data_IF_448882986754
#
_entry.id   IF_448882986754
#
_cell.length_a   1.000
_cell.length_b   1.000
_cell.length_c   1.000
_cell.angle_alpha   90.00
_cell.angle_beta   90.00
_cell.angle_gamma   90.00
#
_symmetry.space_group_name_H-M   'P 1'
#
loop_
_entity.id
_entity.type
_entity.pdbx_description
1 polymer ?
#
# COMPACT_ATOMS: atom_id res chain seq x y z
N UNK A 1 -9.27 -26.44 2.29
CA UNK A 1 -9.27 -25.27 3.04
C UNK A 1 -10.37 -24.23 2.15
N UNK A 2 -10.92 -22.96 2.98
CA UNK A 2 -11.89 -22.22 1.66
C UNK A 2 -11.85 -20.99 2.47
N UNK A 3 -12.35 -20.35 1.51
CA UNK A 3 -11.88 -18.64 1.45
C UNK A 3 -12.32 -18.24 2.77
N UNK A 4 -13.13 -18.84 3.87
CA UNK A 4 -13.38 -18.20 5.16
C UNK A 4 -12.00 -18.40 5.65
N UNK A 5 -11.29 -19.58 5.31
CA UNK A 5 -10.21 -19.98 6.33
C UNK A 5 -8.61 -19.18 5.83
N UNK A 6 -9.12 -18.66 4.53
CA UNK A 6 -7.92 -17.32 3.97
C UNK A 6 -8.35 -16.02 4.23
N UNK A 7 -9.88 -15.88 4.46
CA UNK A 7 -10.13 -14.49 4.67
C UNK A 7 -9.62 -14.32 6.51
N UNK A 8 -9.94 -15.43 7.04
CA UNK A 8 -9.52 -14.98 8.61
C UNK A 8 -8.44 -14.84 9.02
N UNK A 9 -7.45 -15.75 8.12
CA UNK A 9 -6.04 -15.76 8.22
C UNK A 9 -5.27 -14.43 8.00
N UNK A 10 -5.97 -14.00 6.72
CA UNK A 10 -5.13 -12.36 6.44
C UNK A 10 -5.64 -11.37 7.31
N UNK A 11 -6.88 -11.48 7.83
CA UNK A 11 -7.21 -10.58 9.11
C UNK A 11 -6.32 -10.62 10.39
N UNK A 12 -5.65 -11.60 10.59
CA UNK A 12 -4.67 -11.41 11.56
C UNK A 12 -3.47 -10.21 11.79
N UNK A 13 -3.09 -10.05 10.50
CA UNK A 13 -2.44 -8.54 9.76
C UNK A 13 -3.00 -7.80 9.25
N UNK A 14 -4.47 -7.59 8.86
CA UNK A 14 -4.64 -6.83 8.58
C UNK A 14 -6.43 -6.90 8.83
N UNK A 15 -7.19 -6.32 10.14
CA UNK A 15 -8.08 -6.69 10.62
C UNK A 15 -8.69 -5.78 9.87
N UNK A 16 -10.02 -6.17 9.49
CA UNK A 16 -11.30 -5.30 8.84
C UNK A 16 -11.88 -4.22 9.32
N UNK A 17 -11.51 -4.18 10.30
CA UNK A 17 -11.96 -3.21 11.52
C UNK A 17 -11.13 -1.73 11.44
N UNK A 18 -9.94 -1.95 11.10
CA UNK A 18 -8.41 -1.16 10.80
C UNK A 18 -9.12 -0.55 9.84
N UNK A 19 -9.49 -1.29 8.71
CA UNK A 19 -9.82 -0.26 7.85
C UNK A 19 -10.27 1.30 7.42
N UNK A 20 -10.02 2.02 7.23
CA UNK A 20 -10.70 3.84 6.79
C UNK A 20 -12.45 3.62 6.65
N UNK A 21 -12.97 4.23 7.08
CA UNK A 21 -14.37 4.22 6.58
C UNK A 21 -14.81 4.56 5.71
N UNK A 22 -13.95 5.00 4.66
CA UNK A 22 -14.34 4.79 3.27
C UNK A 22 -14.44 4.40 1.92
N UNK A 23 -13.43 2.83 3.15
CA UNK A 23 -12.57 1.90 2.21
C UNK A 23 -13.67 0.72 2.46
N UNK A 24 -13.28 -0.07 0.90
CA UNK A 24 -14.31 -1.65 0.97
C UNK A 24 -13.17 -2.52 0.61
N UNK A 25 -13.20 -3.08 2.19
CA UNK A 25 -12.05 -4.37 2.06
C UNK A 25 -12.62 -5.39 2.35
N UNK A 26 -11.92 -6.67 2.17
CA UNK A 26 -12.61 -8.01 2.64
C UNK A 26 -13.13 -8.92 1.13
N UNK A 27 -13.76 -9.53 1.41
CA UNK A 27 -14.73 -10.08 0.20
C UNK A 27 -15.33 -9.49 -0.63
N UNK A 28 -15.15 -9.32 -1.51
CA UNK A 28 -15.52 -7.92 -2.60
C UNK A 28 -16.83 -8.79 -3.66
N UNK A 29 -16.11 -10.18 -3.94
CA UNK A 29 -16.78 -10.91 -4.55
C UNK A 29 -16.38 -12.32 -4.73
N UNK A 30 -17.36 -13.49 -4.62
CA UNK A 30 -17.50 -14.96 -3.82
C UNK A 30 -18.44 -15.42 -2.91
N UNK A 31 -17.96 -16.39 -2.89
CA UNK A 31 -18.69 -16.88 -1.65
C UNK A 31 -17.41 -17.61 -0.88
N UNK A 32 -17.59 -17.68 0.82
CA UNK A 32 -16.79 -17.85 2.24
C UNK A 32 -16.56 -19.24 1.95
N UNK A 33 -17.62 -20.09 1.90
CA UNK A 33 -17.49 -21.47 1.82
C UNK A 33 -16.83 -22.35 0.48
N UNK A 34 -16.46 -21.64 -0.47
CA UNK A 34 -16.03 -22.03 -1.49
C UNK A 34 -14.49 -22.33 -1.48
N UNK A 35 -14.21 -23.95 -1.50
CA UNK A 35 -12.55 -24.16 -1.54
C UNK A 35 -12.37 -23.71 -2.58
N UNK A 36 -10.58 -23.55 -1.85
CA UNK A 36 -9.66 -22.53 -2.56
C UNK A 36 -8.66 -23.47 -3.72
N UNK A 37 -8.80 -23.23 -4.87
CA UNK A 37 -7.73 -24.09 -5.50
C UNK A 37 -6.63 -24.10 -5.56
N UNK A 38 -6.10 -22.31 -5.61
CA UNK A 38 -4.71 -21.41 -5.59
C UNK A 38 -5.22 -20.38 -5.63
N UNK A 39 -4.87 -19.45 -4.99
CA UNK A 39 -4.36 -17.85 -4.65
C UNK A 39 -3.61 -16.94 -5.64
N UNK A 40 -4.19 -16.18 -6.43
CA UNK A 40 -3.42 -14.99 -6.88
C UNK A 40 -2.74 -13.44 -6.35
N UNK A 41 -2.21 -13.21 -5.92
CA UNK A 41 -1.81 -11.85 -5.13
C UNK A 41 -1.33 -11.11 -6.15
N UNK A 42 -1.74 -9.86 -5.84
CA UNK A 42 -1.81 -8.74 -6.74
C UNK A 42 -1.56 -7.22 -5.83
N UNK A 43 -1.21 -6.46 -6.55
CA UNK A 43 -1.49 -4.55 -5.71
C UNK A 43 -3.50 -4.19 -6.74
N UNK A 44 -3.12 -4.68 -8.06
CA UNK A 44 -3.96 -4.14 -8.42
C UNK A 44 -5.04 -5.75 -9.30
N UNK A 45 -6.13 -5.43 -9.53
CA UNK A 45 -7.15 -6.46 -10.34
C UNK A 45 -7.99 -5.75 -11.67
N UNK A 46 -7.60 -6.15 -12.85
CA UNK A 46 -7.39 -5.72 -13.51
C UNK A 46 -8.33 -6.81 -14.52
N UNK A 47 -8.36 -6.44 -15.76
CA UNK A 47 -9.10 -8.06 -16.93
C UNK A 47 -7.93 -8.62 -16.99
N UNK A 48 -6.58 -8.53 -17.35
CA UNK A 48 -5.46 -9.40 -17.02
C UNK A 48 -5.01 -10.02 -16.08
N UNK A 49 -5.22 -9.63 -14.76
CA UNK A 49 -5.32 -10.28 -13.55
C UNK A 49 -6.58 -11.24 -13.75
N UNK A 50 -7.51 -10.99 -14.02
CA UNK A 50 -8.47 -12.53 -14.07
C UNK A 50 -8.00 -13.26 -15.32
N UNK A 51 -7.67 -13.17 -16.30
CA UNK A 51 -6.76 -14.16 -17.24
C UNK A 51 -6.16 -14.47 -16.18
N UNK A 52 -4.78 -14.16 -16.06
CA UNK A 52 -3.98 -14.76 -15.38
C UNK A 52 -4.60 -16.06 -14.26
N UNK A 53 -5.31 -15.54 -13.22
CA UNK A 53 -5.75 -16.33 -12.53
C UNK A 53 -6.93 -17.72 -13.28
N UNK A 54 -7.57 -17.54 -13.92
CA UNK A 54 -8.14 -18.36 -15.13
C UNK A 54 -6.73 -19.38 -15.09
N UNK A 55 -5.83 -18.87 -16.35
CA UNK A 55 -4.83 -20.00 -16.79
C UNK A 55 -3.77 -19.90 -15.56
N UNK A 56 -3.68 -19.78 -14.53
CA UNK A 56 -2.84 -21.00 -13.42
C UNK A 56 -4.13 -21.71 -12.41
N UNK A 57 -5.87 -21.43 -12.99
CA UNK A 57 -6.20 -22.56 -11.89
C UNK A 57 -6.29 -22.18 -10.65
N UNK A 58 -6.25 -20.50 -10.09
CA UNK A 58 -6.38 -19.60 -9.29
C UNK A 58 -7.94 -19.10 -9.26
N UNK A 59 -8.69 -19.97 -7.65
CA UNK A 59 -10.38 -19.28 -7.54
C UNK A 59 -9.98 -18.32 -6.54
N UNK A 60 -8.86 -18.18 -5.89
CA UNK A 60 -9.32 -16.72 -5.48
C UNK A 60 -7.91 -15.67 -5.85
N UNK A 61 -8.56 -14.41 -5.97
CA UNK A 61 -7.61 -13.21 -5.79
C UNK A 61 -7.07 -12.31 -5.13
N UNK A 62 -6.27 -12.68 -4.40
CA UNK A 62 -5.92 -11.76 -3.51
C UNK A 62 -5.34 -10.15 -3.39
N UNK A 63 -6.40 -9.17 -3.30
CA UNK A 63 -5.93 -7.44 -3.91
C UNK A 63 -5.28 -6.94 -3.19
N UNK A 64 -4.21 -5.62 -3.32
CA UNK A 64 -4.39 -4.49 -2.18
C UNK A 64 -5.47 -3.90 -2.53
N UNK A 65 -5.24 -3.10 -3.51
CA UNK A 65 -6.61 -2.35 -3.56
C UNK A 65 -8.17 -2.90 -4.09
N UNK A 66 -9.10 -2.46 -3.55
CA UNK A 66 -10.35 -3.32 -3.68
C UNK A 66 -10.78 -2.32 -5.51
N UNK A 67 -11.29 -3.87 -5.79
CA UNK A 67 -11.59 -3.27 -7.15
C UNK A 67 -13.20 -3.10 -7.44
N UNK A 68 -13.60 -3.69 -5.95
CA UNK A 68 -15.11 -1.91 -5.74
C UNK A 68 -14.83 -1.46 -4.98
N UNK A 69 -14.14 0.17 -5.16
CA UNK A 69 -14.24 1.10 -4.43
C UNK A 69 -15.23 1.76 -3.75
N UNK A 70 -15.93 2.15 -4.72
CA UNK A 70 -17.32 2.62 -4.67
C UNK A 70 -18.35 1.58 -4.98
N UNK A 71 -19.93 1.84 -4.62
CA UNK A 71 -20.34 0.80 -4.81
C UNK A 71 -21.48 0.65 -6.41
N UNK A 72 -21.51 -0.41 -6.49
CA UNK A 72 -21.74 -0.62 -8.19
C UNK A 72 -23.36 -0.40 -8.09
N UNK A 73 -24.15 0.64 -8.96
CA UNK A 73 -25.47 0.83 -9.50
C UNK A 73 -25.65 -0.73 -10.50
N UNK A 74 -24.66 -0.50 -11.38
CA UNK A 74 -24.94 -1.94 -12.54
C UNK A 74 -23.90 -2.35 -13.01
N UNK A 75 -24.35 -3.40 -13.69
CA UNK A 75 -23.36 -4.57 -13.75
C UNK A 75 -23.45 -5.10 -15.06
N UNK A 76 -22.90 -4.06 -16.14
CA UNK A 76 -23.15 -4.54 -17.27
C UNK A 76 -22.23 -3.96 -18.42
N UNK A 77 -21.07 -4.17 -17.82
CA UNK A 77 -19.68 -3.96 -18.54
C UNK A 77 -19.24 -2.79 -19.18
N UNK A 78 -20.13 -1.42 -18.82
CA UNK A 78 -19.52 -0.19 -19.66
C UNK A 78 -18.62 0.26 -18.59
N UNK A 79 -17.74 -0.10 -17.59
CA UNK A 79 -16.71 0.00 -16.93
C UNK A 79 -15.51 -0.89 -16.62
N UNK A 80 -14.33 -1.00 -17.31
CA UNK A 80 -13.61 -1.36 -16.77
C UNK A 80 -13.86 -2.24 -15.35
N UNK A 81 -14.16 -1.78 -14.09
CA UNK A 81 -14.58 -2.30 -12.72
C UNK A 81 -15.85 -3.39 -13.26
N UNK A 82 -16.73 -2.82 -13.92
CA UNK A 82 -17.73 -4.02 -14.24
C UNK A 82 -17.41 -4.81 -15.62
N UNK A 83 -16.43 -5.14 -15.73
CA UNK A 83 -16.11 -5.72 -16.83
C UNK A 83 -15.17 -6.97 -16.03
N UNK A 84 -14.03 -6.12 -14.71
CA UNK A 84 -13.50 -7.50 -13.91
C UNK A 84 -14.35 -7.91 -13.23
N UNK A 85 -15.51 -7.36 -12.39
CA UNK A 85 -16.40 -7.86 -11.72
C UNK A 85 -17.29 -9.09 -12.77
N UNK A 86 -17.84 -8.61 -13.51
CA UNK A 86 -18.49 -10.09 -14.38
C UNK A 86 -17.55 -10.89 -14.73
N UNK A 87 -16.60 -10.87 -15.24
CA UNK A 87 -15.49 -11.85 -15.66
C UNK A 87 -15.05 -12.44 -14.53
N UNK A 88 -14.71 -12.06 -13.25
CA UNK A 88 -14.77 -12.93 -12.06
C UNK A 88 -15.82 -13.81 -11.34
N UNK A 89 -16.77 -13.35 -11.77
CA UNK A 89 -17.93 -13.74 -11.17
C UNK A 89 -18.60 -15.42 -12.41
N UNK A 90 -18.13 -15.10 -13.41
CA UNK A 90 -18.10 -15.94 -14.73
C UNK A 90 -17.41 -17.03 -14.85
N UNK A 91 -16.53 -16.88 -13.99
CA UNK A 91 -15.10 -18.02 -14.06
C UNK A 91 -15.12 -18.09 -12.54
N UNK A 92 -15.93 -17.98 -11.62
CA UNK A 92 -15.83 -18.64 -10.14
C UNK A 92 -14.82 -18.18 -9.47
N UNK A 93 -14.26 -16.88 -9.64
CA UNK A 93 -13.18 -16.54 -8.93
C UNK A 93 -13.67 -15.35 -7.93
N UNK A 94 -13.20 -15.99 -6.47
CA UNK A 94 -13.34 -14.83 -5.51
C UNK A 94 -12.34 -13.74 -5.84
N UNK A 95 -12.42 -12.93 -5.31
CA UNK A 95 -11.61 -11.16 -5.12
C UNK A 95 -11.95 -11.34 -3.62
N UNK A 96 -10.59 -10.73 -2.98
CA UNK A 96 -10.67 -10.19 -1.77
C UNK A 96 -9.62 -9.16 -1.77
N UNK A 97 -9.62 -8.64 -0.96
CA UNK A 97 -8.71 -6.81 -0.77
C UNK A 97 -8.26 -6.47 0.40
N UNK A 98 -7.30 -6.40 0.87
CA UNK A 98 -6.90 -5.68 2.09
C UNK A 98 -5.81 -4.16 2.41
N UNK A 99 -6.14 -3.33 1.68
CA UNK A 99 -5.99 -2.24 1.44
C UNK A 99 -5.90 -1.60 2.53
N UNK A 100 -6.39 -0.72 3.02
CA UNK A 100 -5.99 0.96 4.12
C UNK A 100 -6.43 -0.68 5.71
N UNK A 101 -6.80 -1.57 5.19
CA UNK A 101 -6.89 -2.95 7.00
C UNK A 101 -5.34 -2.50 7.17
N UNK A 102 -4.46 -3.30 5.66
CA UNK A 102 -3.32 -3.45 5.80
C UNK A 102 -1.71 -2.13 6.08
N UNK A 103 -2.65 -0.90 5.38
CA UNK A 103 -2.25 -0.02 5.68
C UNK A 103 -1.71 0.45 6.99
N UNK A 104 -2.81 0.35 8.12
CA UNK A 104 -2.92 0.52 9.70
C UNK A 104 -1.91 -0.24 10.16
N UNK A 105 -1.84 -1.56 9.62
CA UNK A 105 -0.61 -2.74 10.36
C UNK A 105 0.72 -2.03 10.47
N UNK A 106 0.93 -2.63 11.42
CA UNK A 106 2.53 -2.63 11.75
C UNK A 106 3.51 -3.43 10.96
N UNK A 107 2.73 -4.40 10.16
CA UNK A 107 3.76 -5.00 9.63
C UNK A 107 3.33 -5.10 8.07
N UNK A 108 2.02 -3.74 7.92
CA UNK A 108 1.60 -3.46 6.43
C UNK A 108 2.85 -2.78 5.64
N UNK A 109 2.24 -1.97 4.66
CA UNK A 109 3.06 -1.21 3.08
C UNK A 109 4.02 -0.35 3.57
N UNK A 110 4.08 0.17 5.09
CA UNK A 110 4.98 1.47 4.87
C UNK A 110 6.02 0.87 5.69
N UNK A 111 5.48 -0.44 6.63
CA UNK A 111 6.98 -1.66 7.44
C UNK A 111 7.91 -1.62 5.84
N UNK A 112 6.86 -2.60 5.34
CA UNK A 112 8.06 -3.20 4.05
C UNK A 112 8.74 -2.04 3.44
N UNK A 113 8.32 -0.75 3.11
CA UNK A 113 9.11 0.57 2.70
C UNK A 113 10.66 0.62 3.58
N UNK A 114 9.99 1.00 5.07
CA UNK A 114 11.42 1.03 6.11
C UNK A 114 12.13 -0.11 5.71
N UNK A 115 11.86 -1.46 5.63
CA UNK A 115 12.54 -2.53 5.38
C UNK A 115 13.63 -2.52 4.60
N UNK A 116 13.04 -2.02 3.28
CA UNK A 116 13.75 -1.98 2.11
C UNK A 116 14.91 -0.56 2.14
N UNK A 117 14.26 0.70 2.94
CA UNK A 117 15.47 1.62 3.37
C UNK A 117 16.17 1.12 4.19
N UNK A 118 15.98 0.00 4.84
CA UNK A 118 17.21 -0.29 6.15
C UNK A 118 17.27 0.45 7.21
N UNK A 119 16.01 1.16 7.19
CA UNK A 119 15.50 2.21 8.50
C UNK A 119 15.45 1.19 9.77
N UNK A 120 16.17 1.67 10.80
CA UNK A 120 16.26 1.14 12.13
C UNK A 120 14.96 2.22 13.05
N UNK A 121 14.74 1.19 14.39
CA UNK A 121 13.90 2.04 15.17
C UNK A 121 12.72 3.10 14.58
N UNK A 122 11.72 1.90 13.51
CA UNK A 122 11.14 2.49 12.92
C UNK A 122 9.37 2.25 14.23
N UNK A 123 8.82 3.32 13.78
CA UNK A 123 7.40 3.33 14.70
C UNK A 123 6.46 4.41 13.27
N UNK A 124 4.95 3.68 14.16
CA UNK A 124 3.58 4.47 13.30
C UNK A 124 3.97 5.99 13.27
N UNK A 125 3.61 6.94 12.14
CA UNK A 125 3.60 7.84 12.25
C UNK A 125 2.81 8.44 12.25
N UNK A 126 1.35 8.12 11.99
CA UNK A 126 -0.07 8.44 12.18
C UNK A 126 -0.67 7.68 13.47
N UNK A 127 -0.22 7.58 14.65
CA UNK A 127 -0.73 6.35 15.28
C UNK A 127 -2.35 6.50 15.70
N UNK A 128 -3.28 5.38 15.83
CA UNK A 128 -4.71 5.82 16.03
C UNK A 128 -4.36 5.43 17.68
N UNK A 129 -5.97 5.85 18.37
CA UNK A 129 -5.82 6.08 19.78
C UNK A 129 -5.42 4.65 20.76
N UNK A 130 -5.23 3.76 19.93
CA UNK A 130 -4.60 1.72 20.41
C UNK A 130 -2.94 2.42 20.33
N UNK A 131 -2.36 3.18 20.01
CA UNK A 131 -1.51 3.03 19.58
C UNK A 131 -0.47 2.51 18.88
N UNK A 132 -1.26 1.37 18.48
CA UNK A 132 -0.80 0.15 17.94
C UNK A 132 -1.03 -0.19 16.64
N UNK A 133 -1.84 0.81 16.02
CA UNK A 133 -2.16 0.80 14.48
C UNK A 133 -2.00 1.61 14.00
N UNK A 134 -2.47 2.24 12.77
CA UNK A 134 -1.73 3.45 12.23
C UNK A 134 -1.05 3.75 10.87
N UNK A 135 -1.83 4.71 10.47
CA UNK A 135 -0.84 5.15 9.05
C UNK A 135 0.55 5.36 8.91
N UNK A 136 1.57 5.07 7.99
CA UNK A 136 2.82 5.65 7.70
C UNK A 136 3.64 5.17 9.00
N UNK A 137 5.09 5.30 8.83
CA UNK A 137 5.78 4.62 9.55
C UNK A 137 7.17 5.84 9.52
N UNK A 138 8.15 5.67 10.80
CA UNK A 138 9.01 7.29 10.73
C UNK A 138 10.07 6.18 11.19
N UNK A 139 11.53 6.51 10.95
CA UNK A 139 12.37 5.63 11.49
C UNK A 139 13.66 6.51 10.81
N UNK A 140 14.87 5.89 11.65
CA UNK A 140 16.17 6.45 11.58
C UNK A 140 16.80 5.64 10.23
N UNK A 141 17.77 5.94 9.68
CA UNK A 141 18.79 5.58 8.79
C UNK A 141 19.89 4.56 9.73
N UNK A 142 20.67 3.91 9.77
CA UNK A 142 21.88 3.41 10.04
C UNK A 142 23.20 4.73 10.38
N UNK A 143 23.04 5.36 9.33
CA UNK A 143 23.95 6.20 8.79
C UNK A 143 23.54 7.62 8.67
N UNK A 144 23.68 8.57 9.45
CA UNK A 144 23.43 9.98 8.09
C UNK A 144 23.72 10.08 6.43
N UNK A 145 23.13 10.58 5.73
CA UNK A 145 23.39 10.44 4.50
C UNK A 145 23.00 12.02 3.81
N UNK A 146 23.63 12.53 2.79
CA UNK A 146 23.92 13.69 2.00
C UNK A 146 22.48 13.51 1.49
N UNK A 147 21.55 14.60 1.09
CA UNK A 147 20.17 14.61 0.65
C UNK A 147 20.07 14.06 -0.81
N UNK A 148 21.10 14.36 -2.05
CA UNK A 148 21.53 14.25 -3.26
C UNK A 148 21.68 12.72 -2.98
N UNK A 149 22.55 11.62 -2.43
CA UNK A 149 22.68 10.71 -2.10
C UNK A 149 21.63 9.68 -1.55
N UNK A 150 20.80 10.58 -0.84
CA UNK A 150 19.13 9.53 -0.45
C UNK A 150 18.51 9.84 -1.54
N UNK A 151 18.45 11.04 -2.47
CA UNK A 151 17.59 10.78 -3.62
C UNK A 151 18.08 9.11 -4.66
N UNK A 152 19.59 9.74 -5.08
CA UNK A 152 19.68 8.49 -5.78
C UNK A 152 19.59 7.27 -5.24
N UNK A 153 19.64 7.04 -3.94
CA UNK A 153 19.33 5.98 -3.25
C UNK A 153 17.77 5.57 -3.05
N UNK A 154 16.93 6.45 -2.69
CA UNK A 154 15.60 5.87 -2.97
C UNK A 154 14.83 5.74 -4.25
N UNK A 155 15.79 6.46 -5.25
CA UNK A 155 15.39 5.70 -6.91
C UNK A 155 15.37 4.85 -6.93
N UNK A 156 16.85 4.37 -6.61
CA UNK A 156 17.28 2.57 -6.61
C UNK A 156 16.59 1.68 -5.84
N UNK A 157 15.99 1.86 -4.40
CA UNK A 157 15.61 1.38 -3.57
C UNK A 157 13.98 0.71 -4.49
N UNK A 158 13.13 1.90 -4.74
CA UNK A 158 11.83 1.79 -4.94
C UNK A 158 11.80 1.56 -6.83
N UNK A 159 12.96 1.22 -6.97
CA UNK A 159 13.13 0.82 -8.73
C UNK A 159 12.40 1.87 -9.70
N UNK A 160 12.51 2.97 -9.01
CA UNK A 160 11.43 4.02 -10.24
C UNK A 160 11.96 5.00 -11.28
N UNK A 161 11.65 5.08 -12.27
CA UNK A 161 12.89 5.21 -13.83
C UNK A 161 12.24 7.27 -12.89
N UNK A 162 11.70 7.93 -12.38
CA UNK A 162 11.80 9.18 -12.26
C UNK A 162 11.15 9.20 -10.94
N UNK A 163 11.71 10.32 -9.70
CA UNK A 163 10.89 10.98 -8.45
C UNK A 163 11.00 12.04 -8.87
N UNK A 164 9.98 12.41 -7.60
CA UNK A 164 9.47 14.29 -7.71
C UNK A 164 10.15 14.45 -6.92
N UNK A 165 10.60 15.83 -6.42
CA UNK A 165 10.78 16.21 -4.87
C UNK A 165 10.78 18.05 -4.89
N UNK A 166 10.75 17.95 -3.52
CA UNK A 166 10.83 19.56 -3.19
C UNK A 166 12.32 20.21 -3.21
N UNK A 167 12.55 21.42 -2.93
CA UNK A 167 13.65 22.07 -3.17
C UNK A 167 14.56 21.04 -2.05
N UNK A 168 15.58 20.68 -2.09
CA UNK A 168 16.85 20.41 -0.97
C UNK A 168 16.70 21.01 0.70
N UNK A 169 16.84 20.81 1.66
CA UNK A 169 17.10 21.97 2.69
C UNK A 169 18.04 22.43 2.85
N UNK A 170 19.22 21.01 2.61
CA UNK A 170 20.28 21.11 2.40
C UNK A 170 21.19 20.79 4.18
N UNK A 171 20.45 20.14 4.62
CA UNK A 171 20.70 18.91 5.79
C UNK A 171 21.11 17.80 5.36
N UNK A 172 21.92 17.08 6.47
CA UNK A 172 22.11 15.52 6.41
C UNK A 172 20.51 15.08 6.53
N UNK A 173 20.33 13.96 5.94
CA UNK A 173 19.23 13.03 6.60
C UNK A 173 19.69 11.88 7.42
N UNK A 174 18.74 11.73 8.21
CA UNK A 174 18.98 10.44 9.58
C UNK A 174 17.88 10.04 9.58
N UNK A 175 16.68 11.15 9.87
CA UNK A 175 14.98 10.38 10.11
C UNK A 175 14.53 10.86 8.89
N UNK A 176 13.86 9.50 8.74
CA UNK A 176 13.28 9.19 7.00
C UNK A 176 11.77 9.05 7.85
N UNK A 177 10.48 9.71 7.04
CA UNK A 177 9.26 9.05 7.37
C UNK A 177 8.79 8.83 6.09
N UNK A 178 7.87 7.44 6.03
CA UNK A 178 7.20 7.13 4.74
C UNK A 178 5.60 6.79 5.01
N UNK A 179 4.83 6.66 3.75
CA UNK A 179 3.59 6.62 3.61
C UNK A 179 3.09 5.88 2.56
N UNK A 180 3.05 4.40 2.05
CA UNK A 180 2.69 4.02 0.72
C UNK A 180 1.53 4.31 0.39
N UNK A 181 1.41 5.02 -1.44
CA UNK A 181 0.16 5.35 -1.81
C UNK A 181 -0.09 6.74 -1.39
N UNK A 182 -0.82 7.60 -1.53
CA UNK A 182 -1.12 8.84 -1.36
C UNK A 182 -1.35 9.60 -0.08
N UNK A 183 -0.49 10.14 -0.06
CA UNK A 183 -0.13 10.95 1.48
C UNK A 183 0.10 11.96 1.78
N UNK A 184 -0.41 13.19 0.53
CA UNK A 184 0.07 14.33 1.20
C UNK A 184 -0.59 14.96 2.34
N UNK A 185 -1.51 14.18 3.38
CA UNK A 185 -2.47 14.34 4.52
C UNK A 185 -1.03 14.61 4.95
N UNK A 186 -0.45 13.41 5.64
CA UNK A 186 0.88 13.36 6.30
C UNK A 186 1.63 13.98 6.73
N UNK A 187 2.23 15.36 5.59
CA UNK A 187 3.14 16.35 5.32
C UNK A 187 3.79 16.53 6.68
N UNK A 188 2.59 17.41 7.33
CA UNK A 188 2.19 17.86 8.32
C UNK A 188 2.98 17.27 9.98
N UNK A 189 2.24 15.99 9.90
CA UNK A 189 2.73 15.20 10.78
C UNK A 189 4.35 14.60 11.05
N UNK A 190 4.86 14.36 9.54
CA UNK A 190 6.29 14.24 9.43
C UNK A 190 6.77 15.80 10.10
N UNK A 191 6.98 16.78 9.51
CA UNK A 191 7.36 17.77 9.82
C UNK A 191 7.21 17.71 11.30
N UNK A 192 6.35 17.78 12.13
CA UNK A 192 5.55 17.88 13.50
C UNK A 192 6.56 16.80 14.33
N UNK A 193 7.21 15.85 13.96
CA UNK A 193 7.55 14.09 13.81
C UNK A 193 9.02 14.89 13.84
N UNK A 194 9.52 16.01 13.29
CA UNK A 194 10.97 15.85 12.51
C UNK A 194 11.76 15.16 11.69
N UNK A 195 11.15 14.97 10.72
CA UNK A 195 11.41 14.11 10.01
C UNK A 195 12.39 14.85 8.69
N UNK A 196 13.66 14.57 8.55
CA UNK A 196 14.67 15.31 7.50
C UNK A 196 13.74 15.00 5.87
N UNK A 197 13.36 13.65 5.74
CA UNK A 197 12.63 13.24 4.52
C UNK A 197 11.23 12.66 4.74
N UNK A 198 10.38 13.22 3.93
CA UNK A 198 9.04 12.01 3.52
C UNK A 198 8.59 11.76 2.21
N UNK A 199 8.91 10.46 2.41
CA UNK A 199 8.67 9.72 0.89
C UNK A 199 7.54 8.89 0.87
N UNK A 200 6.38 9.50 0.13
CA UNK A 200 4.93 8.85 -0.34
C UNK A 200 4.93 9.06 -1.92
N UNK A 201 3.54 9.07 -2.43
CA UNK A 201 3.03 9.80 -3.89
C UNK A 201 1.79 10.24 -4.18
N UNK A 202 1.78 10.97 -4.99
CA UNK A 202 0.22 11.52 -5.41
C UNK A 202 0.34 13.06 -5.37
N UNK A 203 1.73 12.97 -4.51
CA UNK A 203 1.88 14.85 -4.34
C UNK A 203 1.13 15.97 -5.34
N UNK A 204 0.32 16.26 -5.28
CA UNK A 204 -0.24 17.62 -6.16
C UNK A 204 0.64 18.83 -6.44
N UNK A 205 1.02 19.42 -7.16
CA UNK A 205 1.77 20.73 -7.28
C UNK A 205 2.18 21.61 -6.25
N UNK A 206 1.19 22.07 -5.75
CA UNK A 206 1.22 22.72 -4.40
C UNK A 206 1.20 21.88 -2.67
N UNK A 207 1.46 20.68 -2.82
CA UNK A 207 1.35 19.58 -1.74
C UNK A 207 3.45 19.84 -1.54
N UNK A 208 4.04 20.32 -2.49
CA UNK A 208 5.54 20.45 -2.79
C UNK A 208 5.79 21.67 -1.76
N UNK A 209 5.24 22.89 -1.88
CA UNK A 209 5.02 24.05 -1.23
C UNK A 209 5.06 23.83 0.55
N UNK A 210 3.94 22.97 1.27
CA UNK A 210 4.24 22.49 2.30
C UNK A 210 5.29 21.89 2.97
N UNK A 211 6.30 21.73 1.90
CA UNK A 211 7.40 21.46 2.87
C UNK A 211 8.32 22.54 3.25
N UNK A 212 8.39 23.81 3.02
CA UNK A 212 8.66 25.25 3.71
C UNK A 212 9.81 24.92 3.88
N UNK A 213 11.26 24.20 3.39
CA UNK A 213 12.26 24.37 3.29
C UNK A 213 12.69 23.86 4.91
N UNK A 214 11.40 22.75 5.52
CA UNK A 214 11.64 22.13 6.68
C UNK A 214 11.80 20.74 6.36
N UNK A 215 11.72 20.08 5.39
CA UNK A 215 11.50 18.35 5.29
C UNK A 215 11.59 18.67 3.59
N UNK A 216 12.62 18.04 3.38
CA UNK A 216 12.61 17.06 1.94
C UNK A 216 11.21 15.74 1.82
N UNK A 217 10.60 16.31 0.76
CA UNK A 217 9.44 15.66 0.11
C UNK A 217 10.02 14.67 -1.26
N UNK A 218 9.49 13.30 -0.92
CA UNK A 218 9.95 12.77 -2.44
C UNK A 218 8.82 12.26 -2.53
N UNK A 219 7.92 12.18 -3.99
CA UNK A 219 6.80 11.28 -4.65
C UNK A 219 7.91 10.22 -5.66
N UNK A 220 7.79 8.97 -5.33
CA UNK A 220 7.92 7.85 -5.79
C UNK A 220 7.53 7.29 -7.06
N UNK A 221 6.19 7.66 -6.62
CA UNK A 221 5.17 6.89 -7.77
C UNK A 221 3.92 5.98 -6.49
N UNK A 222 3.21 6.34 -7.21
CA UNK A 222 2.74 4.89 -6.16
C UNK A 222 2.21 3.71 -5.91
N UNK A 223 2.35 3.00 -7.49
CA UNK A 223 2.58 1.71 -7.29
C UNK A 223 4.05 1.01 -7.06
N UNK A 224 5.57 2.50 -6.95
CA UNK A 224 6.59 2.13 -6.64
C UNK A 224 6.58 1.94 -5.55
N UNK A 225 6.05 2.66 -4.59
CA UNK A 225 5.68 2.82 -2.81
C UNK A 225 5.20 1.53 -2.61
N UNK A 226 4.51 0.73 -2.77
CA UNK A 226 3.73 -0.17 -2.63
C UNK A 226 4.11 -1.48 -3.10
N UNK A 227 4.63 -1.61 -4.27
CA UNK A 227 4.76 -2.74 -5.00
C UNK A 227 5.51 -3.81 -4.21
N UNK A 228 5.97 -3.60 -3.14
CA UNK A 228 6.58 -4.70 -2.16
C UNK A 228 5.55 -5.39 -1.40
N UNK A 229 4.45 -4.84 -1.17
CA UNK A 229 3.05 -4.90 -0.60
C UNK A 229 3.03 -6.83 -0.98
N UNK A 230 3.03 -6.90 -2.67
CA UNK A 230 2.70 -8.96 -2.85
C UNK A 230 3.42 -9.17 -2.77
N UNK A 231 4.67 -8.82 -2.20
CA UNK A 231 5.85 -9.94 -1.69
C UNK A 231 5.31 -10.44 0.15
N UNK A 232 4.93 -9.28 0.42
CA UNK A 232 4.65 -9.54 2.09
C UNK A 232 3.18 -10.62 1.88
N UNK A 233 2.16 -10.15 1.32
CA UNK A 233 1.38 -11.07 1.01
C UNK A 233 1.82 -12.42 0.47
N UNK A 234 2.66 -12.98 0.09
CA UNK A 234 2.88 -14.36 -0.75
C UNK A 234 3.25 -14.46 0.53
N UNK A 235 4.34 -13.90 1.19
CA UNK A 235 5.22 -14.31 2.06
C UNK A 235 4.83 -15.00 3.42
N UNK A 236 3.15 -14.40 4.01
CA UNK A 236 2.39 -14.72 4.80
C UNK A 236 1.64 -15.34 4.20
N UNK A 237 1.17 -16.03 3.05
CA UNK A 237 0.03 -17.07 2.93
C UNK A 237 0.89 -18.49 2.66
N UNK A 238 2.22 -18.01 2.38
CA UNK A 238 2.99 -19.44 1.97
C UNK A 238 3.81 -19.96 3.20
#
# INVERSE_FOLDING_TARGET
MTIKNISDYLEEIAPLNQAEDFDNVGLLIGNETTEVEGILVTLDTLEETVDEAIKKKCNLIVSFHPIIFSGLKKINGNSYVEKVVLKAIQNNIAIYATHTALDNSKVGVSSKMCEKLGLINYNILLPKEDGNTGMGMIGDLPKPMQEEDFLKFTKKTFKTNGIRFSNPTGNLVNKVAVLGGSGSFAIADAIHKKADVYISADFKYHDFFKAEGKILLIDVGHYESEQFTKNLLVEYLT
#
